data_IF_770821119122
#
_entry.id   IF_770821119122
#
_cell.length_a   1.000
_cell.length_b   1.000
_cell.length_c   1.000
_cell.angle_alpha   90.00
_cell.angle_beta   90.00
_cell.angle_gamma   90.00
#
_symmetry.space_group_name_H-M   'P 1'
#
loop_
_entity.id
_entity.type
_entity.pdbx_description
1 polymer ?
#
# COMPACT_ATOMS: atom_id res chain seq x y z
N UNK A 1 6.38 24.84 -3.08
CA UNK A 1 5.49 22.96 -2.88
C UNK A 1 6.64 22.12 -2.16
N UNK A 2 7.58 22.48 -2.87
CA UNK A 2 8.70 21.61 -1.68
C UNK A 2 8.82 21.54 -0.27
N UNK A 3 8.76 23.13 0.21
CA UNK A 3 8.79 22.99 1.63
C UNK A 3 7.54 21.78 2.39
N UNK A 4 6.23 21.82 1.82
CA UNK A 4 5.44 20.91 2.23
C UNK A 4 6.06 19.55 1.82
N UNK A 5 6.61 18.89 0.73
CA UNK A 5 7.11 18.00 1.04
C UNK A 5 8.05 17.53 1.44
N UNK A 6 8.87 18.10 2.22
CA UNK A 6 9.90 18.07 3.12
C UNK A 6 9.34 17.68 4.59
N UNK A 7 8.32 18.72 4.94
CA UNK A 7 7.03 18.35 5.81
C UNK A 7 6.75 16.83 5.86
N UNK A 8 6.42 16.91 4.77
CA UNK A 8 5.11 15.59 5.02
C UNK A 8 5.87 14.03 4.75
N UNK A 9 7.35 14.30 4.22
CA UNK A 9 8.69 13.33 4.11
C UNK A 9 8.88 13.16 5.78
N UNK A 10 9.32 14.12 6.60
CA UNK A 10 9.81 14.51 8.08
C UNK A 10 8.28 13.93 8.93
N UNK A 11 7.23 13.71 8.66
CA UNK A 11 5.95 13.57 9.23
C UNK A 11 6.29 12.28 8.91
N UNK A 12 6.13 11.13 8.26
CA UNK A 12 6.34 10.35 7.73
C UNK A 12 6.85 9.44 8.51
N UNK A 13 8.43 10.11 8.55
CA UNK A 13 9.93 9.18 9.20
C UNK A 13 9.41 9.29 10.53
N UNK A 14 9.17 10.46 11.18
CA UNK A 14 8.57 10.00 12.60
C UNK A 14 7.69 9.29 13.17
N UNK A 15 6.46 9.05 12.37
CA UNK A 15 5.20 8.14 12.61
C UNK A 15 6.00 6.24 12.46
N UNK A 16 6.99 6.48 11.10
CA UNK A 16 7.23 5.02 11.17
C UNK A 16 8.18 4.62 12.45
N UNK A 17 9.29 5.79 13.00
CA UNK A 17 10.21 5.50 14.30
C UNK A 17 9.09 5.53 15.24
N UNK A 18 8.30 5.34 15.33
CA UNK A 18 7.02 5.82 16.86
C UNK A 18 6.73 4.36 16.37
N UNK A 19 6.37 3.42 15.44
CA UNK A 19 5.69 2.65 14.76
C UNK A 19 6.49 1.57 15.18
N UNK A 20 8.09 2.14 14.61
CA UNK A 20 9.24 0.33 14.85
C UNK A 20 9.33 0.48 16.46
N UNK A 21 9.34 1.38 17.15
CA UNK A 21 9.91 1.27 18.78
C UNK A 21 8.92 0.84 19.50
N UNK A 22 7.39 0.87 19.34
CA UNK A 22 5.83 0.35 19.65
C UNK A 22 6.28 -0.92 19.77
N UNK A 23 6.44 -1.50 18.54
CA UNK A 23 6.84 -2.96 17.96
C UNK A 23 8.02 -3.53 18.37
N UNK A 24 8.73 -2.92 18.91
CA UNK A 24 9.75 -4.00 19.81
C UNK A 24 11.35 -3.76 18.65
N UNK A 25 11.29 -3.26 17.67
CA UNK A 25 12.08 -2.91 16.15
C UNK A 25 12.94 -2.08 16.36
N UNK A 26 13.76 -2.06 17.70
CA UNK A 26 14.78 -1.29 18.27
C UNK A 26 15.20 -0.81 17.11
N UNK A 27 16.54 -1.66 17.13
CA UNK A 27 17.59 -1.55 16.03
C UNK A 27 17.37 -0.87 14.95
N UNK A 28 16.59 -1.10 14.03
CA UNK A 28 15.89 -0.63 13.03
C UNK A 28 15.39 1.01 13.13
N UNK A 29 14.77 0.81 14.31
CA UNK A 29 14.64 2.74 14.76
C UNK A 29 15.69 3.18 14.91
N UNK A 30 16.46 2.56 15.31
CA UNK A 30 17.97 3.20 15.37
C UNK A 30 18.74 3.80 14.50
N UNK A 31 18.88 2.46 12.93
CA UNK A 31 19.61 3.14 11.88
C UNK A 31 18.57 3.77 10.87
N UNK A 32 16.90 3.80 11.02
CA UNK A 32 16.21 4.89 10.45
C UNK A 32 16.56 6.33 10.89
N UNK A 33 16.53 6.31 12.32
CA UNK A 33 16.93 7.43 12.70
C UNK A 33 18.00 8.09 12.59
N UNK A 34 19.10 7.20 12.27
CA UNK A 34 20.55 7.60 11.84
C UNK A 34 20.15 8.17 10.72
N UNK A 35 20.18 7.53 9.80
CA UNK A 35 19.50 7.66 8.12
C UNK A 35 18.80 8.96 7.89
N UNK A 36 17.84 9.05 8.69
CA UNK A 36 17.09 10.33 8.71
C UNK A 36 17.10 11.72 9.02
N UNK A 37 18.53 12.06 9.22
CA UNK A 37 19.44 12.94 10.09
C UNK A 37 18.25 14.03 11.12
N UNK A 38 17.19 13.22 11.42
CA UNK A 38 16.51 13.88 12.91
C UNK A 38 17.40 13.52 13.96
N UNK A 39 17.50 14.95 14.29
CA UNK A 39 18.43 14.84 15.46
C UNK A 39 17.46 14.28 16.76
N UNK A 40 18.18 13.30 17.30
CA UNK A 40 17.48 12.35 18.50
C UNK A 40 17.30 13.14 19.69
N UNK A 41 15.82 12.88 20.33
CA UNK A 41 14.75 13.89 20.81
C UNK A 41 14.52 14.78 20.55
N UNK A 42 14.43 15.42 19.31
CA UNK A 42 13.74 16.66 18.90
C UNK A 42 12.43 16.50 18.14
N UNK A 43 12.08 15.51 18.16
CA UNK A 43 10.99 15.18 17.29
C UNK A 43 10.20 13.82 17.64
N UNK A 44 9.15 13.76 18.49
CA UNK A 44 8.57 12.76 18.33
C UNK A 44 7.03 12.77 17.94
N UNK A 45 6.42 11.55 17.56
CA UNK A 45 4.63 11.60 17.30
C UNK A 45 4.10 12.23 18.39
N UNK A 46 3.01 12.42 17.87
CA UNK A 46 2.07 13.36 19.20
C UNK A 46 1.42 11.45 19.50
N UNK A 47 1.16 11.31 21.23
CA UNK A 47 0.59 10.22 21.68
C UNK A 47 -1.13 9.75 21.02
N UNK A 48 -1.58 10.57 19.91
CA UNK A 48 -3.00 10.56 19.78
C UNK A 48 -2.71 10.52 17.76
N UNK A 49 -1.49 10.15 17.49
CA UNK A 49 -1.48 9.28 16.16
C UNK A 49 -0.58 8.31 16.12
N UNK A 50 -1.38 7.70 15.72
CA UNK A 50 -0.40 5.61 15.16
C UNK A 50 -0.74 5.78 14.03
N UNK A 51 -0.12 5.50 12.86
CA UNK A 51 0.49 4.80 11.76
C UNK A 51 -1.24 3.75 11.79
N UNK A 52 -1.31 2.80 12.36
CA UNK A 52 -2.18 1.81 12.30
C UNK A 52 -3.33 2.26 12.67
N UNK A 53 -3.83 3.62 13.28
CA UNK A 53 -4.81 4.69 13.26
C UNK A 53 -5.22 5.05 11.78
N UNK A 54 -4.23 6.06 11.29
CA UNK A 54 -3.81 6.20 9.89
C UNK A 54 -4.45 5.10 8.80
N UNK A 55 -3.88 4.05 9.09
CA UNK A 55 -4.20 3.16 7.86
C UNK A 55 -5.80 2.64 8.31
N UNK A 56 -6.20 2.26 9.42
CA UNK A 56 -8.04 2.18 9.57
C UNK A 56 -8.50 2.83 9.04
N UNK A 57 -8.50 4.83 9.27
CA UNK A 57 -9.74 5.80 9.24
C UNK A 57 -9.20 5.99 7.08
N UNK A 58 -8.14 5.39 6.42
CA UNK A 58 -7.92 5.42 4.99
C UNK A 58 -9.12 4.55 4.04
N UNK A 59 -8.91 3.27 5.53
CA UNK A 59 -9.62 2.13 5.27
C UNK A 59 -11.10 2.17 5.07
N UNK A 60 -11.95 2.87 6.17
CA UNK A 60 -12.45 3.17 6.45
C UNK A 60 -13.55 3.85 5.49
N UNK A 61 -12.52 5.41 5.12
CA UNK A 61 -12.92 6.02 4.43
C UNK A 61 -13.20 5.96 2.72
N UNK A 62 -11.68 4.44 2.44
CA UNK A 62 -12.03 4.19 1.21
C UNK A 62 -13.25 3.00 0.77
N UNK A 63 -13.27 2.52 1.75
CA UNK A 63 -15.07 1.52 1.78
C UNK A 63 -15.93 2.51 1.73
N UNK A 64 -16.61 3.52 2.34
CA UNK A 64 -17.34 4.39 2.91
C UNK A 64 -17.61 5.18 1.35
N UNK A 65 -16.31 5.28 0.91
CA UNK A 65 -16.18 6.22 -0.41
C UNK A 65 -16.46 5.31 -1.92
N UNK A 66 -15.92 4.13 -1.68
CA UNK A 66 -15.78 2.90 -2.84
C UNK A 66 -16.58 1.73 -3.38
N UNK A 67 -16.92 1.43 -1.59
CA UNK A 67 -17.88 0.26 -1.31
C UNK A 67 -16.97 -1.18 -1.11
N UNK A 68 -15.75 -0.86 -1.26
CA UNK A 68 -14.68 -1.90 -1.46
C UNK A 68 -13.29 -1.51 -0.63
N UNK A 69 -12.72 -2.23 0.33
CA UNK A 69 -11.22 -2.11 0.82
C UNK A 69 -10.43 -2.07 -0.12
N UNK A 70 -9.41 -0.41 0.60
CA UNK A 70 -8.32 -0.62 -0.39
C UNK A 70 -7.38 -1.99 -0.79
N UNK A 71 -6.76 -2.00 -2.19
CA UNK A 71 -5.65 -2.47 -1.86
C UNK A 71 -4.25 -2.27 -1.09
N UNK A 72 -3.95 -2.45 -0.16
CA UNK A 72 -2.95 -1.98 0.49
C UNK A 72 -1.39 -2.20 0.00
N UNK A 73 -1.45 -3.39 -0.12
CA UNK A 73 0.04 -4.54 -0.60
C UNK A 73 -0.10 -4.99 -2.31
N UNK A 74 0.64 -4.51 -2.65
CA UNK A 74 1.02 -5.98 -4.25
C UNK A 74 1.55 -6.89 -4.07
N UNK A 75 1.84 -7.98 -4.98
CA UNK A 75 2.88 -9.04 -4.94
C UNK A 75 4.31 -7.82 -5.79
N UNK A 76 5.27 -7.83 -5.25
CA UNK A 76 6.45 -7.33 -5.84
C UNK A 76 6.86 -7.72 -7.84
N UNK A 77 6.55 -6.67 -8.52
CA UNK A 77 6.44 -6.88 -9.85
C UNK A 77 4.88 -6.77 -10.11
N UNK A 78 4.24 -6.63 -9.74
CA UNK A 78 2.63 -6.83 -10.29
C UNK A 78 2.01 -5.41 -10.54
N UNK A 79 2.36 -4.99 -11.56
CA UNK A 79 1.72 -3.74 -11.93
C UNK A 79 -0.39 -3.04 -11.38
N UNK A 80 -0.11 -2.06 -11.00
CA UNK A 80 -1.13 -1.42 -10.50
C UNK A 80 -1.94 -0.53 -11.81
N UNK A 81 -2.90 -1.20 -12.08
CA UNK A 81 -3.73 -0.51 -13.00
C UNK A 81 -4.52 0.21 -11.93
N UNK A 82 -4.61 1.63 -11.66
CA UNK A 82 -5.29 2.69 -10.52
C UNK A 82 -6.78 2.30 -10.90
N UNK A 83 -7.32 1.50 -10.60
CA UNK A 83 -8.47 1.66 -10.66
C UNK A 83 -9.82 2.54 -10.14
N UNK A 84 -9.56 3.90 -10.67
CA UNK A 84 -10.20 4.95 -9.98
C UNK A 84 -11.06 5.09 -10.75
N UNK A 85 -11.99 4.08 -10.00
CA UNK A 85 -13.89 3.93 -9.79
C UNK A 85 -14.37 3.59 -11.34
N UNK A 86 -14.38 2.45 -11.31
CA UNK A 86 -14.97 2.01 -12.83
C UNK A 86 -15.35 0.43 -12.97
N UNK A 87 -17.00 0.24 -12.61
CA UNK A 87 -17.50 -0.64 -13.07
C UNK A 87 -17.40 -2.13 -12.04
N UNK A 88 -18.24 -1.91 -11.33
CA UNK A 88 -18.78 -3.56 -10.98
C UNK A 88 -18.98 -5.08 -11.72
N UNK A 89 -18.67 -6.09 -11.83
CA UNK A 89 -18.99 -7.56 -12.29
C UNK A 89 -18.86 -7.64 -13.63
N UNK A 90 -18.05 -8.62 -14.14
CA UNK A 90 -17.80 -9.79 -14.85
C UNK A 90 -16.96 -10.81 -14.84
N UNK A 91 -17.44 -11.97 -14.65
CA UNK A 91 -16.57 -13.34 -15.74
C UNK A 91 -15.69 -13.66 -15.30
N UNK A 92 -15.30 -14.44 -14.96
CA UNK A 92 -13.88 -15.68 -14.81
C UNK A 92 -14.61 -16.46 -15.83
N UNK A 93 -14.62 -16.53 -16.97
CA UNK A 93 -15.16 -17.05 -18.00
C UNK A 93 -13.62 -18.00 -18.38
N UNK A 94 -13.58 -19.21 -18.29
CA UNK A 94 -12.75 -19.86 -18.86
C UNK A 94 -12.46 -19.87 -20.19
N UNK A 95 -11.18 -19.79 -20.96
CA UNK A 95 -11.18 -19.51 -22.56
C UNK A 95 -11.21 -20.76 -22.88
N UNK A 96 -12.07 -21.37 -23.97
CA UNK A 96 -12.55 -22.33 -24.13
C UNK A 96 -11.22 -22.81 -25.51
N UNK A 97 -10.67 -23.78 -25.21
CA UNK A 97 -9.95 -24.74 -26.19
C UNK A 97 -10.95 -24.94 -27.08
N UNK A 98 -10.92 -23.87 -28.34
CA UNK A 98 -11.29 -24.65 -29.35
C UNK A 98 -10.58 -24.39 -30.37
N UNK A 99 -10.06 -25.45 -31.46
CA UNK A 99 -9.49 -25.70 -32.45
C UNK A 99 -8.61 -26.70 -32.55
N UNK A 100 -8.99 -27.98 -33.26
CA UNK A 100 -8.18 -29.10 -34.42
C UNK A 100 -9.35 -29.88 -34.85
N UNK A 101 -10.16 -29.98 -35.77
CA UNK A 101 -11.21 -30.90 -36.61
C UNK A 101 -9.51 -31.93 -36.92
N UNK A 102 -9.57 -33.05 -36.75
CA UNK A 102 -8.52 -33.60 -37.67
C UNK A 102 -9.82 -34.85 -37.97
N UNK A 103 -9.56 -34.74 -39.41
CA UNK A 103 -9.95 -35.47 -40.36
C UNK A 103 -10.31 -34.43 -41.96
N UNK A 104 -9.56 -34.94 -43.12
CA UNK A 104 -9.52 -36.13 -43.51
C UNK A 104 -8.81 -35.97 -44.91
N UNK A 105 -8.25 -37.14 -45.17
CA UNK A 105 -7.57 -37.31 -46.40
C UNK A 105 -7.19 -39.20 -46.65
N UNK A 106 -8.71 -39.44 -47.32
CA UNK A 106 -8.19 -40.97 -47.53
C UNK A 106 -8.43 -40.36 -49.41
N UNK A 107 -7.48 -40.59 -50.02
CA UNK A 107 -8.10 -41.59 -51.68
C UNK A 107 -6.66 -41.52 -51.90
#
# INVERSE_FOLDING_TARGET
EAAKAKERKRNAIVLLLRYLRDNGYVDSAEVLQRESSLAPGTVDAADNVHLERIFRELEEHHIQRFGRAPKLFRRAGETLEIDAGGAAGTATGRPGQRGVPLGSDAQ
#
